data_IF_406067710872
#
_entry.id   IF_406067710872
#
_cell.length_a   1.000
_cell.length_b   1.000
_cell.length_c   1.000
_cell.angle_alpha   90.00
_cell.angle_beta   90.00
_cell.angle_gamma   90.00
#
_symmetry.space_group_name_H-M   'P 1'
#
loop_
_entity.id
_entity.type
_entity.pdbx_description
1 polymer ?
#
# COMPACT_ATOMS: atom_id res chain seq x y z
N UNK A 1 19.16 47.67 -3.19
CA UNK A 1 18.41 47.66 -3.99
C UNK A 1 19.83 47.05 -4.98
N UNK A 2 19.81 45.77 -5.73
CA UNK A 2 21.25 45.27 -6.11
C UNK A 2 20.58 44.99 -7.70
N UNK A 3 19.64 45.28 -8.24
CA UNK A 3 19.10 44.96 -9.59
C UNK A 3 20.39 45.07 -10.70
N UNK A 4 19.74 44.92 -12.01
CA UNK A 4 21.67 44.84 -12.87
C UNK A 4 22.65 45.32 -12.81
N UNK A 5 23.13 44.00 -11.83
CA UNK A 5 25.10 43.70 -11.58
C UNK A 5 25.30 42.32 -12.37
N UNK A 6 26.25 41.88 -12.45
CA UNK A 6 26.19 40.78 -12.68
C UNK A 6 27.01 39.43 -11.38
N UNK A 7 26.23 39.66 -10.67
CA UNK A 7 26.40 38.49 -9.27
C UNK A 7 25.91 37.23 -10.16
N UNK A 8 26.65 36.63 -8.94
CA UNK A 8 26.91 34.82 -9.42
C UNK A 8 26.80 33.92 -8.04
N UNK A 9 26.43 32.89 -7.92
CA UNK A 9 26.35 31.82 -6.94
C UNK A 9 24.75 32.55 -6.33
N UNK A 10 24.52 31.63 -5.22
CA UNK A 10 23.27 31.33 -5.01
C UNK A 10 23.04 32.89 -3.43
N UNK A 11 22.00 32.91 -3.13
CA UNK A 11 21.55 34.28 -2.60
C UNK A 11 21.94 33.27 -0.76
N UNK A 12 22.68 34.66 -0.02
CA UNK A 12 23.30 33.76 1.26
C UNK A 12 21.66 33.89 2.17
N UNK A 13 21.21 32.76 2.93
CA UNK A 13 20.54 32.55 3.70
C UNK A 13 19.88 33.34 4.91
N UNK A 14 21.21 34.06 5.34
CA UNK A 14 21.03 34.95 6.61
C UNK A 14 20.19 36.16 5.94
N UNK A 15 19.93 36.56 4.25
CA UNK A 15 19.10 37.60 4.40
C UNK A 15 17.94 37.74 4.48
N UNK A 16 17.31 36.64 4.40
CA UNK A 16 16.07 35.92 5.31
C UNK A 16 15.91 36.41 6.43
N UNK A 17 16.66 36.51 7.47
CA UNK A 17 16.44 37.04 8.21
C UNK A 17 16.80 38.07 9.58
N UNK A 18 16.97 39.12 8.31
CA UNK A 18 17.16 40.64 8.14
C UNK A 18 15.57 41.23 8.75
N UNK A 19 15.16 41.26 10.15
CA UNK A 19 13.77 41.85 10.25
C UNK A 19 13.63 43.05 9.76
N UNK A 20 14.60 44.25 9.70
CA UNK A 20 14.24 45.74 9.21
C UNK A 20 14.26 45.95 7.72
N UNK A 21 15.31 44.83 6.95
CA UNK A 21 14.97 44.83 5.73
C UNK A 21 13.53 44.94 4.59
N UNK A 22 12.69 45.79 4.65
CA UNK A 22 11.47 46.20 3.51
C UNK A 22 11.99 46.33 2.23
N UNK A 23 12.95 46.13 1.79
CA UNK A 23 13.25 47.02 0.42
C UNK A 23 14.46 45.93 0.07
N UNK A 24 14.53 45.32 -0.92
CA UNK A 24 15.10 44.37 -1.43
C UNK A 24 14.90 43.74 -2.98
N UNK A 25 15.67 44.03 -4.05
CA UNK A 25 15.73 43.88 -5.43
C UNK A 25 16.90 43.07 -5.81
N UNK A 26 17.03 42.08 -6.28
CA UNK A 26 18.24 41.11 -7.22
C UNK A 26 18.24 40.70 -8.19
N UNK A 27 16.97 41.41 -8.90
CA UNK A 27 16.15 41.64 -10.63
C UNK A 27 17.71 41.69 -11.09
N UNK A 28 17.94 41.03 -12.44
CA UNK A 28 18.51 41.36 -13.75
C UNK A 28 20.02 41.18 -13.19
N UNK A 29 20.16 39.79 -12.61
CA UNK A 29 21.07 39.23 -12.43
C UNK A 29 21.44 37.73 -13.00
N UNK A 30 22.40 37.04 -12.73
CA UNK A 30 22.84 36.13 -12.81
C UNK A 30 23.02 35.03 -12.02
N UNK A 31 22.09 34.86 -10.63
CA UNK A 31 21.56 34.34 -9.41
C UNK A 31 21.42 32.94 -9.63
N UNK A 32 21.55 31.86 -8.85
CA UNK A 32 21.31 30.58 -8.78
C UNK A 32 20.85 29.94 -7.48
N UNK A 33 19.97 29.17 -7.95
CA UNK A 33 19.06 28.34 -6.60
C UNK A 33 18.37 28.59 -6.00
N UNK A 34 17.97 28.09 -4.56
CA UNK A 34 16.73 28.47 -3.93
C UNK A 34 16.89 30.21 -3.79
N UNK A 35 15.62 31.12 -3.93
CA UNK A 35 15.02 31.79 -2.96
C UNK A 35 15.21 31.57 -1.65
N UNK A 36 15.79 32.28 -0.57
CA UNK A 36 15.40 32.37 0.46
C UNK A 36 14.07 32.73 1.26
N UNK A 37 13.61 32.10 1.93
CA UNK A 37 12.32 32.13 2.46
C UNK A 37 11.87 34.12 3.14
N UNK A 38 11.56 35.08 2.10
CA UNK A 38 11.21 36.56 2.65
C UNK A 38 9.92 36.37 3.02
N UNK A 39 9.44 37.34 3.44
CA UNK A 39 8.01 38.17 4.14
C UNK A 39 7.44 38.38 2.80
N UNK A 40 6.61 38.06 2.33
CA UNK A 40 6.00 37.88 1.00
C UNK A 40 4.77 39.55 1.13
N UNK A 41 4.79 40.04 2.32
CA UNK A 41 4.46 41.29 2.53
C UNK A 41 4.94 42.35 1.84
N UNK A 42 6.66 42.05 1.70
CA UNK A 42 7.54 42.81 1.54
C UNK A 42 8.31 42.79 -0.35
N UNK A 43 8.36 41.49 -0.63
CA UNK A 43 9.42 41.07 -1.57
C UNK A 43 8.27 39.71 -2.61
N UNK A 44 7.45 40.54 -3.59
CA UNK A 44 7.13 39.43 -4.59
C UNK A 44 8.39 39.14 -5.77
N UNK A 45 7.67 38.72 -6.98
CA UNK A 45 8.75 37.77 -7.92
C UNK A 45 9.21 38.84 -8.57
N UNK A 46 8.84 40.45 -8.88
CA UNK A 46 9.72 41.26 -9.36
C UNK A 46 11.17 42.06 -8.61
N UNK A 47 11.01 41.35 -7.20
CA UNK A 47 12.18 41.51 -6.64
C UNK A 47 13.51 40.33 -6.92
N UNK A 48 12.96 39.35 -7.99
CA UNK A 48 13.95 38.46 -8.41
C UNK A 48 14.20 37.82 -9.58
N UNK A 49 13.00 38.88 -10.44
CA UNK A 49 12.82 38.38 -11.60
C UNK A 49 14.49 38.71 -12.64
N UNK A 50 14.07 38.00 -13.52
CA UNK A 50 15.28 37.89 -14.91
C UNK A 50 16.72 37.30 -14.12
N UNK A 51 16.81 36.38 -13.33
CA UNK A 51 17.51 35.11 -12.98
C UNK A 51 17.12 33.88 -13.51
N UNK A 52 18.42 33.34 -14.26
CA UNK A 52 17.86 32.09 -14.84
C UNK A 52 17.71 31.35 -14.22
N UNK A 53 18.60 30.64 -13.11
CA UNK A 53 18.22 29.96 -12.63
C UNK A 53 17.68 30.00 -10.97
N UNK A 54 17.29 31.00 -10.40
CA UNK A 54 16.71 31.36 -9.40
C UNK A 54 15.51 30.22 -9.09
N UNK A 55 15.14 30.01 -8.14
CA UNK A 55 13.85 29.35 -7.64
C UNK A 55 13.26 29.45 -6.33
N UNK A 56 11.71 28.78 -6.37
CA UNK A 56 11.41 28.93 -5.15
C UNK A 56 10.43 30.10 -5.28
N UNK A 57 9.06 30.32 -3.82
CA UNK A 57 8.86 31.21 -4.15
C UNK A 57 9.54 32.63 -3.23
N UNK A 58 9.06 33.69 -4.17
CA UNK A 58 8.06 34.10 -5.20
C UNK A 58 8.22 33.99 -6.24
N UNK A 59 9.17 33.27 -6.80
CA UNK A 59 9.42 32.48 -8.14
C UNK A 59 8.79 30.96 -8.36
N UNK A 60 9.01 30.88 -9.52
CA UNK A 60 8.73 29.39 -10.03
C UNK A 60 9.54 28.10 -9.20
N UNK A 61 8.89 26.91 -8.67
CA UNK A 61 9.39 25.89 -7.72
C UNK A 61 10.99 25.54 -8.61
N UNK A 62 11.63 24.99 -7.14
CA UNK A 62 13.54 24.80 -8.18
C UNK A 62 12.68 23.19 -8.27
N UNK A 63 13.44 22.75 -9.70
CA UNK A 63 12.91 21.59 -10.63
C UNK A 63 14.70 20.75 -10.23
N UNK A 64 14.77 20.21 -9.87
CA UNK A 64 16.18 18.82 -9.75
C UNK A 64 16.76 18.43 -10.94
N UNK A 65 17.69 18.99 -11.24
CA UNK A 65 18.01 18.62 -12.94
C UNK A 65 18.36 17.62 -13.42
N UNK A 66 17.92 16.59 -12.58
CA UNK A 66 17.64 14.79 -12.58
C UNK A 66 15.94 15.01 -13.22
N UNK A 67 15.06 16.04 -13.61
CA UNK A 67 14.10 15.72 -14.64
C UNK A 67 13.83 16.62 -15.31
N UNK A 68 15.40 17.16 -16.42
CA UNK A 68 15.58 17.88 -17.82
C UNK A 68 15.02 17.21 -18.83
N UNK A 69 15.16 15.95 -18.69
CA UNK A 69 14.94 15.18 -20.04
C UNK A 69 13.91 14.69 -20.36
N UNK A 70 12.78 15.60 -19.54
CA UNK A 70 11.32 15.54 -19.94
C UNK A 70 10.61 16.81 -20.68
N UNK A 71 11.42 17.73 -20.68
CA UNK A 71 10.79 18.77 -20.80
C UNK A 71 11.21 19.75 -22.31
N UNK A 72 11.72 18.81 -22.86
CA UNK A 72 11.62 19.34 -24.12
C UNK A 72 10.48 19.05 -25.06
N UNK A 73 9.52 18.37 -24.53
CA UNK A 73 8.50 17.58 -25.73
C UNK A 73 7.43 18.65 -25.91
N UNK A 74 7.53 19.76 -24.96
CA UNK A 74 6.34 20.65 -25.04
C UNK A 74 6.09 22.13 -25.63
N UNK A 75 6.78 22.23 -26.96
CA UNK A 75 6.82 22.94 -27.54
C UNK A 75 7.00 22.75 -29.03
N UNK A 76 5.65 22.16 -29.18
CA UNK A 76 4.95 21.20 -30.53
C UNK A 76 3.42 21.42 -31.12
N UNK A 77 2.93 21.46 -29.74
CA UNK A 77 1.10 20.96 -30.29
C UNK A 77 0.54 22.48 -30.30
N UNK A 78 0.67 23.44 -31.44
CA UNK A 78 0.10 24.13 -32.27
C UNK A 78 0.49 24.40 -33.30
N UNK A 79 -0.08 23.56 -34.21
CA UNK A 79 -0.15 23.88 -35.77
C UNK A 79 0.24 22.10 -36.19
N UNK A 80 -0.75 21.90 -37.00
CA UNK A 80 -0.42 20.52 -38.05
C UNK A 80 -0.61 19.20 -37.74
N UNK A 81 -1.93 18.69 -37.71
CA UNK A 81 -2.60 17.81 -38.12
C UNK A 81 -2.33 17.35 -39.90
N UNK A 82 -0.95 16.55 -39.92
CA UNK A 82 -0.82 15.41 -41.34
C UNK A 82 0.04 14.76 -40.78
N UNK A 83 0.28 13.54 -41.45
CA UNK A 83 1.20 12.75 -42.16
C UNK A 83 2.09 11.86 -41.56
N UNK A 84 1.45 10.28 -41.85
CA UNK A 84 2.22 9.28 -41.34
C UNK A 84 2.52 8.38 -39.93
N UNK A 85 1.30 7.57 -39.83
CA UNK A 85 1.86 6.24 -38.99
C UNK A 85 2.49 5.49 -39.80
N UNK A 86 3.38 4.38 -39.26
CA UNK A 86 2.93 3.63 -39.10
C UNK A 86 4.28 2.83 -37.66
N UNK A 87 4.03 1.79 -36.83
CA UNK A 87 3.98 1.00 -36.10
C UNK A 87 4.27 1.56 -34.57
N UNK A 88 3.46 1.58 -33.65
CA UNK A 88 4.50 0.87 -32.20
C UNK A 88 4.37 2.05 -31.50
N UNK A 89 3.06 1.80 -30.79
CA UNK A 89 2.19 2.50 -29.42
C UNK A 89 1.22 2.61 -29.23
N UNK A 90 0.01 1.59 -29.51
CA UNK A 90 -1.06 1.30 -28.88
C UNK A 90 -0.92 1.19 -27.24
N UNK A 91 -1.46 2.09 -26.15
CA UNK A 91 -1.34 1.56 -24.78
C UNK A 91 -0.41 3.15 -24.10
N UNK A 92 -1.38 4.24 -24.09
CA UNK A 92 -0.70 4.96 -23.36
C UNK A 92 -1.47 6.59 -23.37
N UNK A 93 -2.70 6.49 -24.10
CA UNK A 93 -3.83 7.84 -23.99
C UNK A 93 -4.14 7.75 -23.21
N UNK A 94 -4.50 7.21 -21.92
CA UNK A 94 -5.42 7.24 -20.78
C UNK A 94 -4.80 7.90 -19.02
N UNK A 95 -4.93 9.22 -19.13
CA UNK A 95 -5.15 10.02 -17.89
C UNK A 95 -3.86 10.22 -17.04
N UNK A 96 -3.29 11.44 -17.62
CA UNK A 96 -2.80 12.37 -15.99
C UNK A 96 -3.71 12.82 -15.56
N UNK A 97 -4.63 12.16 -14.27
CA UNK A 97 -4.34 13.10 -13.21
C UNK A 97 -3.66 13.55 -12.44
N UNK A 98 -3.63 15.00 -12.33
CA UNK A 98 -2.97 15.82 -11.48
C UNK A 98 -2.41 14.54 -10.29
N UNK A 99 -1.17 14.16 -9.72
CA UNK A 99 -0.71 12.64 -8.67
C UNK A 99 -1.44 13.67 -7.20
N UNK A 100 -1.31 14.70 -7.00
CA UNK A 100 -1.88 15.75 -6.04
C UNK A 100 -3.32 15.58 -6.55
N UNK A 101 -3.81 15.81 -7.18
CA UNK A 101 -5.50 15.77 -7.78
C UNK A 101 -6.00 14.16 -6.92
N UNK A 102 -5.67 13.56 -7.69
CA UNK A 102 -5.32 11.81 -6.87
C UNK A 102 -5.30 11.70 -5.57
N UNK A 103 -4.37 11.50 -4.92
CA UNK A 103 -4.27 11.70 -3.70
C UNK A 103 -5.31 12.04 -2.66
N UNK A 104 -5.67 13.47 -3.13
CA UNK A 104 -6.49 14.34 -2.67
C UNK A 104 -7.95 13.97 -2.70
N UNK A 105 -8.32 13.03 -3.66
CA UNK A 105 -9.43 12.26 -4.23
C UNK A 105 -9.64 11.04 -3.42
N UNK A 106 -7.96 10.25 -3.41
CA UNK A 106 -8.41 9.50 -2.14
C UNK A 106 -8.75 9.57 -0.98
N UNK A 107 -8.23 10.32 -0.58
CA UNK A 107 -8.45 11.01 0.87
C UNK A 107 -10.16 11.49 1.16
N UNK A 108 -10.65 12.24 0.46
CA UNK A 108 -11.99 12.49 0.25
C UNK A 108 -12.52 11.39 -0.10
N UNK A 109 -12.47 10.19 -1.07
CA UNK A 109 -13.26 8.74 -0.83
C UNK A 109 -13.65 7.96 -0.01
N UNK A 110 -12.06 7.97 0.87
CA UNK A 110 -12.15 7.72 2.27
C UNK A 110 -13.09 8.22 3.07
N UNK A 111 -12.93 9.59 3.86
CA UNK A 111 -13.83 10.14 4.58
C UNK A 111 -15.47 10.16 3.97
N UNK A 112 -15.47 9.71 2.98
CA UNK A 112 -17.20 9.98 2.54
C UNK A 112 -17.66 8.71 2.61
N UNK A 113 -16.63 7.78 2.65
CA UNK A 113 -17.29 6.23 2.55
C UNK A 113 -17.22 5.17 4.32
N UNK A 114 -16.60 6.28 5.09
CA UNK A 114 -15.48 5.87 6.45
C UNK A 114 -16.82 6.55 7.62
N UNK A 115 -17.69 6.12 8.76
CA UNK A 115 -18.06 6.58 9.43
C UNK A 115 -17.54 6.99 10.38
N UNK A 116 -17.19 8.24 11.06
CA UNK A 116 -16.33 8.36 12.17
C UNK A 116 -17.53 9.21 13.66
N UNK A 117 -17.62 8.49 14.40
CA UNK A 117 -18.78 8.85 14.87
C UNK A 117 -18.33 9.56 16.48
N UNK A 118 -16.60 9.54 16.40
CA UNK A 118 -15.83 10.34 17.72
C UNK A 118 -14.95 11.62 16.76
N UNK A 119 -15.10 11.45 15.44
CA UNK A 119 -14.68 13.36 15.10
C UNK A 119 -12.85 13.38 14.64
N UNK A 120 -12.63 12.08 14.90
CA UNK A 120 -11.15 11.61 14.66
C UNK A 120 -10.99 12.05 12.88
N UNK A 121 -11.44 12.03 12.17
CA UNK A 121 -11.21 12.35 10.85
C UNK A 121 -11.46 14.08 10.90
N UNK A 122 -11.93 14.90 12.16
CA UNK A 122 -12.09 16.54 11.56
C UNK A 122 -11.11 17.21 10.79
N UNK A 123 -9.90 16.99 10.92
CA UNK A 123 -8.67 17.83 10.35
C UNK A 123 -8.87 17.62 8.88
N UNK A 124 -9.84 16.77 8.20
CA UNK A 124 -9.61 16.13 6.75
C UNK A 124 -10.88 17.50 6.38
N UNK A 125 -10.27 18.37 6.32
CA UNK A 125 -11.30 19.60 5.82
C UNK A 125 -10.70 19.80 4.34
N UNK A 126 -11.57 19.16 3.03
CA UNK A 126 -11.21 19.69 1.80
C UNK A 126 -11.86 20.96 1.34
N UNK A 127 -11.33 22.04 1.26
CA UNK A 127 -11.74 23.48 0.47
C UNK A 127 -10.94 23.86 -0.96
N UNK A 128 -10.56 24.99 -1.37
CA UNK A 128 -9.79 25.49 -2.08
C UNK A 128 -7.97 25.40 -2.28
N UNK A 129 -8.03 25.23 -0.61
CA UNK A 129 -6.52 24.72 -0.74
C UNK A 129 -5.86 23.47 -0.34
N UNK A 130 -6.59 22.71 -0.46
CA UNK A 130 -6.65 21.42 0.37
C UNK A 130 -5.09 20.74 -0.79
N UNK A 131 -5.04 21.01 -1.91
CA UNK A 131 -3.65 20.54 -2.36
C UNK A 131 -2.51 21.58 -1.79
N UNK A 132 -1.29 20.91 -0.80
CA UNK A 132 -0.40 20.70 0.17
C UNK A 132 -0.43 20.79 1.59
N UNK A 133 -1.79 20.63 1.80
CA UNK A 133 -2.33 20.77 3.13
C UNK A 133 -2.67 19.17 3.85
N UNK A 134 -2.64 18.46 2.77
CA UNK A 134 -3.07 16.73 3.33
C UNK A 134 -2.33 16.01 3.71
N UNK A 135 -1.22 16.24 3.85
CA UNK A 135 -0.27 15.75 4.97
C UNK A 135 -0.10 16.08 6.45
N UNK A 136 -0.98 16.85 6.71
CA UNK A 136 -1.26 17.50 8.08
C UNK A 136 -2.68 17.07 8.34
N UNK A 137 -3.46 16.37 7.93
CA UNK A 137 -4.70 15.63 7.77
C UNK A 137 -4.23 14.56 9.16
N UNK A 138 -4.99 14.32 9.96
CA UNK A 138 -5.11 13.29 11.06
C UNK A 138 -4.45 11.90 10.76
N UNK A 139 -3.73 11.19 10.43
CA UNK A 139 -3.35 9.65 10.05
C UNK A 139 -2.89 9.56 9.11
N UNK A 140 -2.53 11.12 8.06
CA UNK A 140 -1.65 10.82 7.34
C UNK A 140 -0.46 11.49 7.33
N UNK A 141 0.36 10.06 6.52
CA UNK A 141 1.70 10.51 6.18
C UNK A 141 2.36 10.76 4.85
N UNK A 142 2.40 11.57 4.51
CA UNK A 142 3.41 11.84 2.75
C UNK A 142 4.59 11.43 2.73
N UNK A 143 5.82 11.59 1.73
CA UNK A 143 6.70 11.20 1.44
C UNK A 143 7.82 12.55 2.13
N UNK A 144 7.26 13.51 1.72
CA UNK A 144 7.67 14.97 2.27
C UNK A 144 6.66 15.87 3.09
N UNK A 145 6.32 16.28 4.10
CA UNK A 145 6.18 17.43 4.52
C UNK A 145 5.35 18.46 3.64
N UNK A 146 5.68 18.89 2.81
CA UNK A 146 4.99 19.83 1.97
C UNK A 146 4.98 19.51 0.61
N UNK A 147 4.77 18.21 0.30
CA UNK A 147 3.81 17.62 -1.01
C UNK A 147 2.56 16.88 -0.78
N UNK A 148 1.75 16.27 -1.66
CA UNK A 148 0.74 15.69 -1.31
C UNK A 148 0.76 14.54 -1.79
N UNK A 149 1.95 13.41 -1.62
CA UNK A 149 1.87 12.04 -2.05
C UNK A 149 2.04 11.47 -0.83
N UNK A 150 0.71 11.09 -0.36
CA UNK A 150 0.33 9.71 0.60
C UNK A 150 0.96 8.50 0.48
N UNK A 151 2.01 8.19 1.26
CA UNK A 151 3.06 7.19 1.69
C UNK A 151 2.05 6.34 2.61
N UNK A 152 1.55 6.66 3.96
CA UNK A 152 0.77 5.49 4.87
C UNK A 152 -0.14 6.64 5.47
N UNK A 153 -1.51 5.86 5.55
CA UNK A 153 -2.88 6.01 6.24
C UNK A 153 -2.51 5.20 7.73
N UNK A 154 -2.67 5.81 8.21
CA UNK A 154 -2.79 5.20 10.11
C UNK A 154 -3.73 5.75 11.19
N UNK A 155 -5.06 5.09 10.62
CA UNK A 155 -6.61 5.51 11.30
C UNK A 155 -6.88 4.66 12.86
N UNK A 156 -5.53 3.66 13.25
CA UNK A 156 -5.87 2.92 14.04
C UNK A 156 -6.69 3.20 15.43
N UNK A 157 -7.56 2.93 16.03
CA UNK A 157 -7.78 2.99 17.58
C UNK A 157 -9.12 4.27 17.39
N UNK A 158 -9.46 5.01 16.70
CA UNK A 158 -10.31 5.64 16.33
C UNK A 158 -12.00 5.33 16.33
N UNK A 159 -12.35 3.99 16.57
CA UNK A 159 -13.78 3.64 16.60
C UNK A 159 -14.59 3.94 15.12
N UNK A 160 -13.41 3.72 13.77
CA UNK A 160 -14.29 3.93 12.99
C UNK A 160 -14.89 2.93 12.09
N UNK A 161 -16.38 3.40 11.42
CA UNK A 161 -17.12 2.88 11.23
C UNK A 161 -17.20 2.08 9.55
N UNK A 162 -17.92 0.99 9.04
CA UNK A 162 -18.30 1.00 7.61
C UNK A 162 -17.73 -0.37 7.16
N UNK A 163 -17.38 -0.41 5.99
CA UNK A 163 -16.36 -1.51 4.85
C UNK A 163 -15.22 -1.50 4.57
N UNK A 164 -14.27 -2.09 4.09
CA UNK A 164 -13.01 -1.61 3.28
C UNK A 164 -13.20 -0.25 2.75
N UNK A 165 -12.32 0.65 2.73
CA UNK A 165 -12.16 1.97 1.90
C UNK A 165 -11.49 1.79 0.88
N UNK A 166 -13.08 1.70 -0.30
CA UNK A 166 -12.24 1.38 -1.90
C UNK A 166 -11.98 2.85 -2.21
N UNK A 167 -11.64 3.77 -1.85
CA UNK A 167 -11.16 4.70 -2.46
C UNK A 167 -9.68 5.18 -1.99
N UNK A 168 -9.35 3.92 -1.42
CA UNK A 168 -7.81 3.96 -0.90
C UNK A 168 -7.04 3.43 -2.54
N UNK A 169 -7.70 3.29 -3.71
CA UNK A 169 -7.20 2.21 -4.90
C UNK A 169 -6.79 3.76 -5.42
N UNK A 170 -7.18 4.76 -5.52
CA UNK A 170 -6.49 6.11 -5.89
C UNK A 170 -5.04 6.68 -4.81
N UNK A 171 -4.84 6.49 -4.04
CA UNK A 171 -3.08 6.70 -3.11
C UNK A 171 -2.18 5.88 -4.02
N UNK A 172 -2.08 5.92 -4.89
CA UNK A 172 -1.02 4.72 -5.58
C UNK A 172 0.39 4.98 -5.38
N UNK A 173 1.03 5.85 -3.98
CA UNK A 173 2.23 5.88 -3.75
C UNK A 173 2.31 4.70 -1.96
N UNK A 174 1.21 4.44 -1.50
CA UNK A 174 0.33 3.63 -0.13
C UNK A 174 1.04 3.02 -0.09
N UNK A 175 1.98 2.85 0.72
CA UNK A 175 3.14 1.97 1.35
C UNK A 175 2.81 1.22 2.88
N UNK A 176 1.78 2.10 3.43
CA UNK A 176 1.77 1.72 4.95
C UNK A 176 -0.08 1.80 5.03
N UNK A 177 -0.87 0.80 5.45
CA UNK A 177 -2.01 0.99 5.63
C UNK A 177 -2.21 -0.04 7.24
N UNK A 178 -2.76 1.25 8.43
CA UNK A 178 -3.22 0.73 9.29
C UNK A 178 -4.84 1.42 9.69
N UNK A 179 -5.79 0.46 9.95
CA UNK A 179 -7.40 0.18 10.06
C UNK A 179 -7.49 -0.44 11.49
N UNK A 180 -6.05 -0.52 11.67
CA UNK A 180 -6.85 -1.88 13.15
C UNK A 180 -7.10 -1.17 14.43
N UNK A 181 -8.10 -2.01 15.23
CA UNK A 181 -8.60 -1.68 16.28
C UNK A 181 -10.02 -0.37 15.97
N UNK A 182 -10.60 -1.00 15.02
CA UNK A 182 -11.78 0.07 14.21
C UNK A 182 -12.95 -0.85 14.93
N UNK A 183 -14.10 -0.67 13.77
CA UNK A 183 -15.16 -0.63 13.76
C UNK A 183 -15.55 -1.71 12.54
N UNK A 184 -14.23 -1.71 11.62
CA UNK A 184 -14.91 -1.76 10.35
C UNK A 184 -15.53 -3.22 10.32
N UNK A 185 -15.97 -3.27 9.19
CA UNK A 185 -17.02 -4.58 8.76
C UNK A 185 -16.93 -5.31 7.34
N UNK A 186 -18.17 -6.39 7.13
CA UNK A 186 -17.95 -6.34 5.78
C UNK A 186 -17.22 -7.73 5.33
N UNK A 187 -16.54 -7.69 4.09
CA UNK A 187 -15.65 -8.94 3.19
C UNK A 187 -14.65 -8.38 2.58
N UNK A 188 -13.62 -8.39 2.73
CA UNK A 188 -12.51 -8.05 2.06
C UNK A 188 -12.74 -8.21 0.73
N UNK A 189 -12.32 -7.04 -0.27
CA UNK A 189 -12.33 -7.09 -1.44
C UNK A 189 -11.25 -8.32 -2.53
N UNK A 190 -11.85 -9.07 -3.38
CA UNK A 190 -11.50 -9.84 -4.07
C UNK A 190 -10.12 -9.67 -4.34
N UNK A 191 -10.40 -8.40 -5.23
CA UNK A 191 -9.04 -7.18 -5.89
C UNK A 191 -8.10 -6.75 -4.81
N UNK A 192 -8.07 -6.87 -3.63
CA UNK A 192 -7.82 -5.91 -2.73
C UNK A 192 -5.96 -5.61 -3.44
N UNK A 193 -5.00 -6.36 -4.05
CA UNK A 193 -3.62 -6.40 -4.39
C UNK A 193 -4.23 -5.28 -5.63
N UNK A 194 -5.27 -5.21 -6.16
CA UNK A 194 -5.30 -3.95 -7.72
C UNK A 194 -5.50 -2.53 -6.63
N UNK A 195 -6.20 -2.42 -5.20
CA UNK A 195 -6.20 -1.69 -4.22
C UNK A 195 -5.57 -1.01 -3.75
N UNK A 196 -4.15 -1.78 -3.25
CA UNK A 196 -3.00 -0.96 -2.38
C UNK A 196 -2.09 -2.41 -3.17
N UNK A 197 -1.49 -2.32 -4.18
CA UNK A 197 -0.61 -2.87 -5.13
C UNK A 197 0.95 -2.51 -4.27
N UNK A 198 1.48 -1.57 -3.74
CA UNK A 198 2.38 -1.24 -3.27
C UNK A 198 2.73 -1.52 -1.70
N UNK A 199 1.83 -1.80 -1.10
CA UNK A 199 1.55 -1.64 0.56
C UNK A 199 2.49 -3.16 1.16
N UNK A 200 3.55 -2.29 1.56
CA UNK A 200 4.11 -3.18 3.08
C UNK A 200 3.96 -3.94 4.29
N UNK A 201 3.10 -2.64 5.17
CA UNK A 201 2.34 -2.71 6.27
C UNK A 201 0.94 -3.04 5.73
N UNK A 202 0.46 -3.94 6.28
CA UNK A 202 -1.14 -4.24 6.28
C UNK A 202 -2.08 -4.76 7.58
N UNK A 203 -2.07 -3.68 8.61
CA UNK A 203 -2.87 -3.58 9.83
C UNK A 203 -4.06 -3.72 9.71
N UNK A 204 -4.96 -4.78 9.83
CA UNK A 204 -6.49 -5.01 9.69
C UNK A 204 -7.00 -5.33 10.97
N UNK A 205 -6.37 -5.22 11.76
CA UNK A 205 -6.47 -6.48 13.37
C UNK A 205 -7.21 -5.74 14.22
N UNK A 206 -8.38 -6.46 15.14
CA UNK A 206 -9.13 -5.93 16.17
C UNK A 206 -10.30 -5.09 15.10
N UNK A 207 -11.10 -5.76 14.16
CA UNK A 207 -11.93 -5.21 13.96
C UNK A 207 -13.27 -6.00 13.29
N UNK A 208 -14.12 -5.99 12.51
CA UNK A 208 -15.27 -6.77 12.57
C UNK A 208 -15.43 -7.30 11.10
N UNK A 209 -14.39 -7.33 10.34
CA UNK A 209 -14.63 -8.00 8.51
C UNK A 209 -14.79 -9.67 9.09
N UNK A 210 -15.38 -9.60 8.03
CA UNK A 210 -15.56 -11.31 7.83
C UNK A 210 -15.53 -12.22 6.65
N UNK A 211 -16.34 -13.42 6.43
CA UNK A 211 -16.06 -14.03 5.12
C UNK A 211 -14.57 -14.51 5.02
N UNK A 212 -14.26 -14.86 3.71
CA UNK A 212 -12.84 -15.43 3.45
C UNK A 212 -12.08 -14.57 3.36
N UNK A 213 -10.69 -14.57 3.89
CA UNK A 213 -9.66 -14.12 3.09
C UNK A 213 -9.01 -14.26 1.85
N UNK A 214 -9.50 -12.98 0.99
CA UNK A 214 -9.17 -13.35 -0.55
C UNK A 214 -7.63 -13.92 -0.68
N UNK A 215 -7.36 -14.86 -1.78
CA UNK A 215 -6.68 -15.11 -2.29
C UNK A 215 -5.22 -14.19 -2.76
N UNK A 216 -6.30 -13.49 -3.44
CA UNK A 216 -5.58 -12.09 -3.82
C UNK A 216 -4.96 -11.23 -3.08
N UNK A 217 -4.57 -11.37 -1.72
CA UNK A 217 -3.60 -11.01 -1.00
C UNK A 217 -2.58 -11.19 -0.97
N UNK A 218 -1.82 -12.25 -1.68
CA UNK A 218 -0.85 -12.87 -2.17
C UNK A 218 0.11 -12.27 -3.49
N UNK A 219 -1.28 -11.34 -4.36
CA UNK A 219 -0.24 -10.40 -5.08
C UNK A 219 0.17 -9.42 -5.15
N UNK A 220 -0.07 -8.95 -3.23
CA UNK A 220 0.56 -7.52 -2.91
C UNK A 220 2.45 -8.05 -2.79
N UNK A 221 2.81 -7.98 -3.52
CA UNK A 221 4.33 -8.81 -3.66
C UNK A 221 5.31 -7.84 -2.64
N UNK A 222 5.10 -6.68 -2.42
CA UNK A 222 5.67 -6.31 -1.52
C UNK A 222 5.43 -5.99 0.29
N UNK A 223 4.50 -6.68 0.60
CA UNK A 223 4.34 -7.06 1.77
C UNK A 223 5.06 -7.57 2.79
N UNK A 224 5.22 -6.96 3.76
CA UNK A 224 6.65 -7.40 4.97
C UNK A 224 5.39 -8.07 6.15
N UNK A 225 4.02 -7.10 6.13
CA UNK A 225 3.57 -7.48 7.73
C UNK A 225 2.06 -7.16 7.33
N UNK A 226 0.94 -8.28 7.78
CA UNK A 226 -0.02 -8.75 7.49
C UNK A 226 -0.68 -8.97 8.90
N UNK A 227 -1.25 -8.11 9.56
CA UNK A 227 -2.41 -8.51 10.72
C UNK A 227 -3.66 -8.45 10.92
N UNK A 228 -3.80 -10.01 10.62
CA UNK A 228 -5.40 -9.94 10.21
C UNK A 228 -6.27 -10.74 11.61
N UNK A 229 -5.55 -10.58 12.98
CA UNK A 229 -6.05 -11.22 14.17
C UNK A 229 -7.33 -10.35 14.99
N UNK A 230 -8.10 -10.47 15.48
CA UNK A 230 -9.59 -10.01 16.30
C UNK A 230 -10.35 -9.95 15.43
N UNK A 231 -10.61 -10.55 14.20
CA UNK A 231 -11.50 -10.36 13.03
C UNK A 231 -12.97 -11.34 13.37
N UNK A 232 -13.54 -12.10 12.19
CA UNK A 232 -14.67 -12.32 12.02
C UNK A 232 -14.35 -13.63 10.79
N UNK A 233 -12.94 -13.64 10.04
CA UNK A 233 -12.92 -14.22 9.60
C UNK A 233 -13.20 -15.67 9.15
N UNK A 234 -14.12 -16.38 7.95
CA UNK A 234 -13.89 -17.62 7.96
C UNK A 234 -13.27 -18.47 7.24
N UNK A 235 -13.66 -19.47 6.85
CA UNK A 235 -13.10 -20.89 5.77
C UNK A 235 -11.41 -20.97 5.97
N UNK A 236 -10.82 -21.66 4.97
CA UNK A 236 -9.65 -22.13 4.45
C UNK A 236 -8.28 -20.56 4.73
N UNK A 237 -7.38 -20.38 4.77
CA UNK A 237 -6.27 -19.53 4.80
C UNK A 237 -5.99 -20.18 3.22
N UNK A 238 -6.28 -18.78 2.43
CA UNK A 238 -5.41 -19.59 1.25
C UNK A 238 -4.31 -20.05 0.88
N UNK A 239 -4.08 -21.28 0.41
CA UNK A 239 -2.78 -21.64 0.11
C UNK A 239 -1.53 -20.82 -0.50
N UNK A 240 -2.33 -19.68 -1.68
CA UNK A 240 -1.32 -18.73 -2.32
C UNK A 240 -0.48 -17.71 -1.31
N UNK A 241 -1.09 -17.53 0.02
CA UNK A 241 -0.34 -17.15 1.17
C UNK A 241 1.27 -17.51 1.15
N UNK A 242 1.56 -18.61 0.52
CA UNK A 242 3.19 -19.01 1.23
C UNK A 242 3.88 -19.03 0.13
N UNK A 243 3.65 -17.89 -1.10
CA UNK A 243 4.23 -17.55 -2.23
C UNK A 243 4.81 -16.05 -1.41
N UNK A 244 4.33 -15.41 -0.59
CA UNK A 244 4.78 -14.04 0.01
C UNK A 244 6.20 -13.87 0.49
N UNK A 245 7.18 -14.19 -0.16
CA UNK A 245 8.63 -13.81 0.50
C UNK A 245 8.81 -12.87 0.86
N UNK A 246 8.22 -11.83 0.84
CA UNK A 246 8.65 -10.92 1.53
C UNK A 246 8.00 -10.67 3.46
N UNK A 247 7.25 -11.63 3.35
CA UNK A 247 6.33 -11.29 4.88
C UNK A 247 7.49 -11.86 5.70
N UNK A 248 7.12 -10.83 6.60
CA UNK A 248 7.74 -11.14 7.97
C UNK A 248 7.13 -11.43 9.18
N UNK A 249 6.43 -10.30 9.16
CA UNK A 249 5.41 -10.53 10.71
C UNK A 249 3.91 -10.91 9.55
N UNK A 250 3.20 -11.70 10.24
CA UNK A 250 1.82 -12.14 10.15
C UNK A 250 0.95 -12.87 11.30
N UNK A 251 0.03 -12.37 11.53
CA UNK A 251 -1.20 -13.05 12.64
C UNK A 251 -2.93 -12.65 11.97
N UNK A 252 -3.23 -14.07 11.85
CA UNK A 252 -4.73 -14.11 12.09
C UNK A 252 -5.53 -14.69 13.37
N UNK A 253 -5.13 -14.63 14.39
CA UNK A 253 -5.35 -15.54 15.36
C UNK A 253 -6.63 -14.61 16.24
N UNK A 254 -7.36 -15.51 16.89
CA UNK A 254 -8.97 -14.68 17.07
C UNK A 254 -9.59 -14.48 15.77
N UNK A 255 -10.05 -15.59 15.11
CA UNK A 255 -10.71 -15.71 13.64
C UNK A 255 -11.95 -17.17 13.88
N UNK A 256 -12.07 -17.08 12.77
CA UNK A 256 -13.42 -18.57 12.85
C UNK A 256 -12.63 -19.89 11.78
N UNK A 257 -11.39 -19.42 11.67
CA UNK A 257 -10.53 -19.59 10.52
C UNK A 257 -10.85 -21.56 10.63
N UNK A 258 -10.78 -22.49 9.57
CA UNK A 258 -10.90 -23.57 9.42
C UNK A 258 -9.54 -24.25 8.47
N UNK A 259 -9.53 -25.53 8.27
CA UNK A 259 -8.73 -26.64 7.47
C UNK A 259 -7.06 -26.72 7.94
N UNK A 260 -6.78 -27.32 7.12
CA UNK A 260 -4.91 -26.81 7.13
C UNK A 260 -4.39 -25.47 7.28
N UNK A 261 -3.43 -25.21 8.21
CA UNK A 261 -2.45 -24.49 7.69
C UNK A 261 -1.29 -24.73 6.69
N UNK A 262 -1.40 -23.23 5.78
CA UNK A 262 -0.28 -23.82 4.33
C UNK A 262 0.63 -24.38 5.41
N UNK A 263 1.82 -24.93 4.46
CA UNK A 263 3.71 -24.52 4.68
C UNK A 263 3.97 -23.75 4.36
N UNK A 264 4.29 -22.70 5.37
CA UNK A 264 4.87 -21.70 5.21
C UNK A 264 6.73 -22.07 5.15
N UNK A 265 7.46 -21.00 4.76
CA UNK A 265 9.14 -21.22 4.78
C UNK A 265 9.50 -20.57 5.49
N UNK A 266 9.87 -21.49 6.96
CA UNK A 266 10.09 -21.17 8.27
C UNK A 266 11.58 -19.80 8.49
N UNK A 267 12.25 -20.49 6.94
CA UNK A 267 13.78 -19.54 6.78
C UNK A 267 13.16 -18.08 6.84
N UNK A 268 12.16 -17.84 6.24
CA UNK A 268 11.77 -16.87 5.67
C UNK A 268 10.64 -15.89 6.64
N UNK A 269 9.48 -16.68 7.09
CA UNK A 269 8.93 -16.01 8.43
C UNK A 269 8.63 -17.18 9.16
N UNK A 270 9.15 -16.65 10.29
CA UNK A 270 8.98 -17.29 11.50
C UNK A 270 7.21 -17.23 12.05
N UNK A 271 6.97 -18.47 11.88
CA UNK A 271 5.35 -18.73 12.45
C UNK A 271 5.42 -18.92 13.84
N UNK A 272 4.57 -18.92 14.71
CA UNK A 272 4.49 -19.48 15.89
C UNK A 272 2.85 -19.78 16.08
N UNK A 273 2.80 -20.50 17.29
CA UNK A 273 1.23 -21.28 17.88
C UNK A 273 0.37 -20.08 17.67
N UNK A 274 0.97 -18.67 18.24
CA UNK A 274 0.71 -17.40 18.70
C UNK A 274 -0.04 -17.11 17.85
N UNK A 275 0.36 -16.93 16.42
CA UNK A 275 -0.01 -16.57 15.17
C UNK A 275 -1.66 -17.02 14.60
N UNK A 276 -1.62 -18.35 15.07
CA UNK A 276 -3.22 -19.13 14.76
C UNK A 276 -4.20 -18.98 15.82
N UNK A 277 -3.74 -19.08 16.94
CA UNK A 277 -4.49 -19.29 18.44
C UNK A 277 -5.80 -18.73 18.45
N UNK A 278 -6.64 -19.53 18.99
CA UNK A 278 -8.08 -19.19 19.07
C UNK A 278 -9.15 -19.03 17.43
N UNK A 279 -8.20 -20.32 16.86
CA UNK A 279 -9.25 -20.73 15.53
C UNK A 279 -9.54 -21.96 15.81
N UNK A 280 -10.85 -22.44 16.41
CA UNK A 280 -10.65 -23.59 16.90
C UNK A 280 -10.83 -24.82 15.41
N UNK A 281 -10.87 -24.46 14.17
CA UNK A 281 -10.96 -25.82 12.72
C UNK A 281 -9.66 -25.66 12.90
N UNK A 282 -8.76 -24.72 12.40
CA UNK A 282 -7.26 -24.90 12.32
C UNK A 282 -6.20 -25.77 12.44
N UNK A 283 -5.77 -26.40 11.80
CA UNK A 283 -4.76 -27.55 12.05
C UNK A 283 -3.44 -27.68 11.23
N UNK A 284 -2.52 -28.81 11.39
CA UNK A 284 -1.41 -28.62 11.05
C UNK A 284 -0.20 -27.66 11.58
N UNK A 285 1.13 -27.97 11.06
CA UNK A 285 1.98 -26.84 12.25
C UNK A 285 2.20 -25.51 11.61
N UNK A 286 2.04 -24.40 12.55
CA UNK A 286 2.61 -24.70 13.98
C UNK A 286 1.56 -25.34 15.17
N UNK A 287 0.66 -25.77 14.99
CA UNK A 287 -0.69 -26.20 15.70
C UNK A 287 -0.48 -27.95 15.67
N UNK A 288 -1.79 -28.60 16.24
CA UNK A 288 -1.80 -29.96 16.35
C UNK A 288 -2.41 -30.21 15.01
N UNK A 289 -1.70 -31.75 14.60
CA UNK A 289 -2.03 -32.19 13.19
C UNK A 289 -3.46 -32.12 12.70
N UNK A 290 -3.44 -32.03 11.83
CA UNK A 290 -4.98 -32.69 11.31
C UNK A 290 -5.93 -33.87 11.30
N UNK A 291 -6.83 -34.06 12.19
CA UNK A 291 -7.56 -35.43 12.65
C UNK A 291 -7.79 -36.03 10.68
N UNK A 292 -6.79 -37.25 10.07
CA UNK A 292 -7.74 -37.86 8.67
C UNK A 292 -9.10 -37.73 8.92
N UNK A 293 -9.66 -37.58 7.80
CA UNK A 293 -11.33 -37.83 7.40
C UNK A 293 -11.59 -39.21 8.19
N UNK A 294 -12.47 -39.54 8.46
CA UNK A 294 -13.05 -40.90 9.15
C UNK A 294 -13.20 -41.63 8.02
N UNK A 295 -13.60 -41.37 6.78
CA UNK A 295 -14.42 -41.98 5.93
C UNK A 295 -13.14 -42.41 5.51
N UNK A 296 -11.70 -41.64 4.99
CA UNK A 296 -10.31 -42.31 4.74
C UNK A 296 -10.27 -43.25 5.65
N UNK A 297 -10.36 -43.17 6.70
CA UNK A 297 -9.90 -44.85 7.42
C UNK A 297 -10.99 -45.57 7.50
N UNK A 298 -12.51 -45.17 7.61
CA UNK A 298 -13.32 -46.79 6.95
C UNK A 298 -13.05 -47.07 5.57
N UNK A 299 -12.67 -46.56 4.17
CA UNK A 299 -12.23 -47.19 2.76
C UNK A 299 -10.66 -47.64 3.03
N UNK A 300 -9.72 -47.39 3.88
CA UNK A 300 -8.59 -47.84 4.13
C UNK A 300 -8.88 -49.20 4.87
N UNK A 301 -9.51 -49.38 5.88
CA UNK A 301 -9.77 -50.58 6.46
C UNK A 301 -10.67 -51.63 5.53
N UNK A 302 -11.61 -51.24 4.79
CA UNK A 302 -12.54 -51.66 3.55
C UNK A 302 -11.36 -52.45 2.60
N UNK A 303 -10.38 -51.97 2.09
CA UNK A 303 -9.40 -52.47 1.45
C UNK A 303 -8.53 -52.94 1.89
N UNK A 304 -8.04 -53.15 2.52
CA UNK A 304 -7.25 -54.24 3.81
C UNK A 304 -7.85 -55.39 4.22
N UNK A 305 -8.95 -55.09 4.68
CA UNK A 305 -10.13 -56.52 4.58
C UNK A 305 -10.37 -56.88 3.55
N UNK A 306 -10.48 -56.49 1.98
CA UNK A 306 -10.93 -56.82 0.91
C UNK A 306 -9.22 -57.50 0.25
N UNK A 307 -7.75 -56.99 0.67
CA UNK A 307 -6.96 -57.50 0.68
C UNK A 307 -6.50 -58.72 1.53
N UNK A 308 -6.97 -59.03 2.51
CA UNK A 308 -6.59 -60.25 3.44
C UNK A 308 -7.38 -61.06 2.86
N UNK A 309 -8.63 -60.97 2.56
CA UNK A 309 -9.16 -62.03 2.11
C UNK A 309 -9.07 -62.99 0.86
N UNK A 310 -8.62 -61.68 0.06
CA UNK A 310 -7.96 -62.50 -1.83
C UNK A 310 -6.67 -63.04 -1.43
N UNK A 311 -6.15 -62.84 -0.22
CA UNK A 311 -4.86 -63.10 -0.18
C UNK A 311 -4.63 -64.01 0.78
N UNK A 312 -5.18 -64.06 1.84
CA UNK A 312 -5.27 -65.67 2.54
C UNK A 312 -5.39 -66.61 1.94
N UNK A 313 -6.34 -67.01 1.56
CA UNK A 313 -6.93 -68.35 0.31
C UNK A 313 -5.54 -68.57 -0.65
N UNK A 314 -4.81 -67.39 -1.18
CA UNK A 314 -3.60 -67.76 -1.98
C UNK A 314 -2.05 -68.34 -1.47
N UNK A 315 -2.06 -67.65 -0.36
CA UNK A 315 -1.13 -68.00 0.73
C UNK A 315 -1.41 -69.06 1.00
N UNK A 316 -2.16 -69.81 1.60
CA UNK A 316 -2.57 -70.87 1.81
C UNK A 316 -2.60 -72.09 0.76
N UNK A 317 -3.10 -71.68 -0.40
CA UNK A 317 -2.86 -72.44 -1.54
C UNK A 317 -1.13 -72.68 -1.76
N UNK A 318 -0.47 -71.72 -1.77
CA UNK A 318 1.47 -71.54 -2.02
C UNK A 318 2.10 -72.39 -0.49
N UNK A 319 1.09 -72.86 0.51
CA UNK A 319 1.83 -72.83 1.47
C UNK A 319 1.71 -74.60 1.48
N UNK A 320 0.38 -74.97 0.49
CA UNK A 320 0.02 -76.42 0.34
C UNK A 320 0.83 -76.60 -0.73
N UNK A 321 1.21 -76.16 -2.11
CA UNK A 321 2.06 -77.04 -2.85
C UNK A 321 3.81 -76.98 -2.79
N UNK A 322 3.94 -76.04 -1.87
CA UNK A 322 5.50 -76.45 -0.75
C UNK A 322 5.77 -77.65 -0.04
N UNK A 323 4.53 -78.21 0.45
CA UNK A 323 4.96 -79.34 1.00
C UNK A 323 4.79 -80.78 0.47
N UNK A 324 4.74 -81.10 -0.93
CA UNK A 324 4.54 -81.98 -1.84
C UNK A 324 5.68 -82.15 -3.00
N UNK A 325 6.94 -81.21 -2.18
CA UNK A 325 8.47 -81.60 -3.00
C UNK A 325 9.65 -81.52 -2.21
#
# INVERSE_FOLDING_TARGET
MLQHNQFTGQLPPQLASLQRLKQFSVADNHLIGPVPKFNEAYFGSESFANNTDLCGLPMEFCINPEEKVSRFGQMGAAIGAAIFAPVGAFLGWFFFNDANEANVNCLRNIYSGVKDPNGYLASWVFGNQTAGFICKFTGVTCWHDDENRVLSIKLGGYGLEGEFPLGIKQCWDLTGLDLSRNNFSGVLPSNIASLIPSVTILDLSYNKFSGKIPAGLSNITFLNTLMLQHNQFTGQLPPELVSMQRLKQFSVAYNHLTGPIPKFNEEHLKIGVDDFANNEGLCGRPMDACEPDEDMIRFGKMGAAVGAVLFAPLVAYLRLVCHQW
#
